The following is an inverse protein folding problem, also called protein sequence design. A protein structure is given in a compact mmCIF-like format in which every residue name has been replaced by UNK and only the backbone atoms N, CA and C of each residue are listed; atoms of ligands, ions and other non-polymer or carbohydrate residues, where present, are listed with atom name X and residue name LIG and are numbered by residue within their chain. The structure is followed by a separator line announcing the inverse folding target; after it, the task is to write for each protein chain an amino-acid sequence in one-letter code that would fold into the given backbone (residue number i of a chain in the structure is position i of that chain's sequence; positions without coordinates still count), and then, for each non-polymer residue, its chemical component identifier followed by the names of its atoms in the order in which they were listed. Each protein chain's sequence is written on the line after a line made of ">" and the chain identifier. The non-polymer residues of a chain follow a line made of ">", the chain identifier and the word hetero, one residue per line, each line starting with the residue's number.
data_IF_709392756574
#
_entry.id   IF_709392756574
#
_cell.length_a   1.000
_cell.length_b   1.000
_cell.length_c   1.000
_cell.angle_alpha   90.00
_cell.angle_beta   90.00
_cell.angle_gamma   90.00
#
_symmetry.space_group_name_H-M   'P 1'
#
loop_
_entity.id
_entity.type
_entity.pdbx_description
1 polymer ?
#
# COMPACT_ATOMS: atom_id res chain seq x y z
N UNK A 1 -9.47 25.33 -8.33
CA UNK A 1 -8.75 23.50 -9.27
C UNK A 1 -7.82 22.68 -8.05
N UNK A 2 -9.03 22.15 -7.35
CA UNK A 2 -8.30 21.59 -6.20
C UNK A 2 -8.88 20.40 -5.57
N UNK A 3 -8.66 19.20 -6.14
CA UNK A 3 -9.58 18.01 -6.31
C UNK A 3 -8.93 16.97 -6.99
N UNK A 4 -7.28 16.32 -6.97
CA UNK A 4 -7.01 15.28 -7.60
C UNK A 4 -7.56 14.44 -6.32
N UNK A 5 -8.57 13.80 -7.05
CA UNK A 5 -8.80 12.42 -6.20
C UNK A 5 -8.41 11.22 -5.55
N UNK A 6 -8.87 11.84 -4.60
CA UNK A 6 -7.18 10.96 -3.58
C UNK A 6 -6.98 9.70 -3.71
N UNK A 7 -5.99 9.10 -4.70
CA UNK A 7 -5.43 7.89 -4.97
C UNK A 7 -5.72 7.27 -3.70
N UNK A 8 -6.30 6.24 -3.36
CA UNK A 8 -6.45 5.76 -1.89
C UNK A 8 -5.16 4.95 -1.72
N UNK A 9 -4.53 4.90 -0.27
CA UNK A 9 -2.99 4.08 -0.16
C UNK A 9 -3.07 2.78 -0.75
N UNK A 10 -4.20 1.95 -1.03
CA UNK A 10 -4.36 0.70 -1.83
C UNK A 10 -3.84 1.00 -3.23
N UNK A 11 -4.46 2.01 -3.33
CA UNK A 11 -3.49 2.51 -5.32
C UNK A 11 -2.22 2.94 -5.29
N UNK A 12 -1.54 3.43 -4.51
CA UNK A 12 0.00 3.77 -3.75
C UNK A 12 0.48 2.85 -3.82
N UNK A 13 0.22 1.85 -3.27
CA UNK A 13 1.03 0.28 -3.74
C UNK A 13 0.77 -0.26 -4.22
N UNK A 14 -0.75 -0.41 -5.29
CA UNK A 14 -0.52 -1.18 -6.90
C UNK A 14 0.32 -1.23 -7.78
N UNK A 15 -0.04 1.09 -7.51
CA UNK A 15 0.95 1.25 -8.61
C UNK A 15 2.79 1.30 -8.60
N UNK A 16 3.03 1.56 -6.62
CA UNK A 16 4.48 0.74 -7.01
C UNK A 16 4.83 -0.57 -7.48
N UNK A 17 3.83 -1.17 -7.12
CA UNK A 17 4.41 -2.69 -6.93
C UNK A 17 4.46 -2.90 -8.90
N UNK A 18 3.55 -2.08 -9.51
CA UNK A 18 3.08 -2.57 -10.75
C UNK A 18 5.04 -1.57 -11.30
N UNK A 19 4.85 -0.51 -10.78
CA UNK A 19 6.51 0.02 -11.38
C UNK A 19 7.84 -1.08 -11.09
N UNK A 20 7.19 -1.74 -10.13
CA UNK A 20 8.72 -2.90 -9.87
C UNK A 20 8.22 -4.51 -11.02
N UNK A 21 6.98 -4.46 -12.02
CA UNK A 21 6.91 -5.49 -12.61
C UNK A 21 6.80 -6.40 -11.86
N UNK A 22 6.29 -6.78 -11.08
CA UNK A 22 6.01 -7.47 -9.69
C UNK A 22 4.41 -8.22 -10.01
N UNK A 23 3.98 -9.09 -9.43
CA UNK A 23 3.06 -9.86 -9.60
C UNK A 23 2.75 -9.55 -7.44
N UNK A 24 1.11 -9.23 -7.89
CA UNK A 24 0.84 -9.75 -5.79
C UNK A 24 1.63 -10.92 -5.23
N UNK A 25 1.86 -12.44 -6.06
CA UNK A 25 2.53 -13.21 -4.99
C UNK A 25 4.01 -12.99 -5.19
N UNK A 26 4.30 -12.20 -6.23
CA UNK A 26 6.05 -11.62 -5.79
C UNK A 26 6.01 -10.82 -4.78
N UNK A 27 5.36 -9.95 -4.48
CA UNK A 27 4.98 -8.64 -3.21
C UNK A 27 5.00 -9.43 -2.28
N UNK A 28 3.82 -10.14 -1.85
CA UNK A 28 3.75 -11.54 -0.81
C UNK A 28 4.82 -11.55 -0.46
N UNK A 29 5.93 -12.58 -1.06
CA UNK A 29 7.35 -13.11 -0.82
C UNK A 29 7.85 -12.04 -0.11
N UNK A 30 8.07 -10.67 -1.11
CA UNK A 30 9.13 -9.97 -0.72
C UNK A 30 8.96 -9.38 0.66
N UNK A 31 7.26 -9.11 0.96
CA UNK A 31 7.00 -8.75 2.22
C UNK A 31 6.79 -9.79 3.12
N UNK A 32 7.26 -10.90 3.27
CA UNK A 32 7.29 -11.75 4.09
C UNK A 32 5.52 -11.83 4.76
N UNK A 33 4.41 -12.05 3.99
CA UNK A 33 2.81 -12.10 4.13
C UNK A 33 2.45 -12.85 3.04
N UNK A 34 0.84 -13.15 3.43
CA UNK A 34 0.22 -13.56 2.04
C UNK A 34 -0.22 -12.97 0.68
N UNK A 35 -0.11 -13.55 -0.27
CA UNK A 35 -1.05 -12.95 -1.24
C UNK A 35 -2.37 -12.42 -0.84
N UNK A 36 -3.53 -13.23 -0.73
CA UNK A 36 -4.59 -12.36 -0.04
C UNK A 36 -4.78 -11.24 0.87
N UNK A 37 -3.48 -10.97 1.64
CA UNK A 37 -3.12 -9.87 1.87
C UNK A 37 -2.82 -8.98 1.46
N UNK A 38 -1.81 -9.43 0.30
CA UNK A 38 -1.62 -8.08 -0.41
C UNK A 38 -3.17 -7.27 -1.20
N UNK A 39 -3.67 -8.29 -1.67
CA UNK A 39 -4.96 -7.84 -2.08
C UNK A 39 -5.97 -7.44 -1.52
N UNK A 40 -6.08 -7.60 -0.13
CA UNK A 40 -6.64 -6.83 0.52
C UNK A 40 -6.16 -5.58 0.77
N UNK A 41 -4.73 -5.30 1.10
CA UNK A 41 -3.89 -3.90 0.85
C UNK A 41 -4.13 -2.81 -0.62
N UNK A 42 -4.32 -3.59 -1.36
CA UNK A 42 -4.36 -2.94 -2.62
C UNK A 42 -5.37 -2.63 -2.76
N UNK A 43 -6.98 -3.01 -2.22
CA UNK A 43 -8.51 -2.62 -2.26
C UNK A 43 -8.58 -1.54 -1.19
N UNK A 44 -7.44 -1.32 -0.49
CA UNK A 44 -7.68 -0.29 0.78
C UNK A 44 -8.62 -1.17 1.94
N UNK A 45 -8.90 -2.44 1.78
CA UNK A 45 -9.17 -3.09 3.11
C UNK A 45 -8.66 -3.44 4.42
N UNK A 46 -9.48 -3.01 5.47
CA UNK A 46 -8.84 -3.50 6.74
C UNK A 46 -8.16 -4.53 6.94
N UNK A 47 -6.63 -3.95 7.24
CA UNK A 47 -5.19 -4.61 7.25
C UNK A 47 -4.77 -4.06 8.25
N UNK A 48 -4.00 -4.77 9.35
CA UNK A 48 -2.96 -4.83 10.23
C UNK A 48 -2.09 -3.84 9.84
N UNK A 49 -1.56 -2.86 10.82
CA UNK A 49 -0.57 -1.72 10.45
C UNK A 49 0.74 -2.35 10.49
N UNK A 50 1.22 -3.76 10.93
CA UNK A 50 2.36 -4.46 10.74
C UNK A 50 1.92 -5.02 9.46
N UNK A 51 1.30 -5.65 8.99
CA UNK A 51 1.13 -6.13 7.40
C UNK A 51 1.33 -4.88 6.53
N UNK A 52 0.52 -3.98 6.75
CA UNK A 52 1.20 -2.60 5.84
C UNK A 52 2.28 -2.14 6.07
N UNK A 53 3.04 -1.77 7.29
CA UNK A 53 4.52 -1.79 7.32
C UNK A 53 5.34 -2.46 6.38
N UNK A 54 5.13 -3.67 6.34
CA UNK A 54 6.17 -5.00 5.71
C UNK A 54 5.55 -4.81 4.48
N UNK A 55 4.16 -4.70 3.69
CA UNK A 55 4.24 -4.13 2.26
C UNK A 55 5.14 -2.76 1.90
N UNK A 56 4.61 -1.67 2.47
CA UNK A 56 5.41 -0.73 2.44
C UNK A 56 7.09 -0.79 2.42
N UNK A 57 7.54 -1.58 3.42
CA UNK A 57 9.29 -1.64 3.59
C UNK A 57 9.47 -2.68 1.97
N UNK A 58 8.93 -3.17 2.09
CA UNK A 58 9.06 -4.25 0.73
C UNK A 58 8.86 -3.07 -0.87
N UNK A 59 8.00 -2.33 -0.96
CA UNK A 59 8.24 -1.63 -1.87
C UNK A 59 9.14 -0.61 -2.29
N UNK A 60 9.30 -0.30 -0.51
CA UNK A 60 10.79 0.92 -0.21
C UNK A 60 10.26 2.15 -0.16
N UNK A 61 9.00 2.09 0.24
CA UNK A 61 7.94 2.98 0.64
C UNK A 61 8.04 3.40 2.35
N UNK A 62 7.76 4.79 2.47
CA UNK A 62 7.45 5.06 3.91
C UNK A 62 5.86 5.49 4.01
N UNK A 63 5.49 5.29 4.98
CA UNK A 63 4.12 5.46 5.97
C UNK A 63 4.24 6.81 6.53
N UNK A 64 3.63 7.90 6.08
CA UNK A 64 3.34 9.09 6.87
C UNK A 64 2.22 9.57 7.63
N UNK A 65 1.97 9.49 8.83
CA UNK A 65 0.42 9.76 9.35
C UNK A 65 0.34 11.56 9.22
N UNK A 66 -0.66 12.12 8.95
CA UNK A 66 -0.84 13.47 8.60
C UNK A 66 -1.71 13.41 9.70
N UNK A 67 -1.89 14.79 10.44
CA UNK A 67 -2.61 15.47 11.31
C UNK A 67 -4.42 15.69 10.10
N UNK A 68 -5.23 15.63 11.02
CA UNK A 68 -6.24 16.71 10.40
C UNK A 68 -6.27 17.79 10.12
N UNK A 69 -6.32 18.46 9.48
CA UNK A 69 -6.18 19.84 9.23
C UNK A 69 -7.48 20.41 9.58
N UNK A 70 -7.60 20.76 10.89
CA UNK A 70 -8.32 21.12 11.61
C UNK A 70 -8.40 22.49 11.13
N UNK A 71 -9.39 23.18 10.77
CA UNK A 71 -9.80 24.98 9.75
C UNK A 71 -10.09 25.87 10.69
#
# INVERSE_FOLDING_TARGET
>A
MTGRDRLTFGDDIREARNQRGWTQEELAERAGVSRPTIARVERGDDVSTANLAKVAAALGLEIRLAGRDEG
#
